data_IF_853806735897
#
_entry.id   IF_853806735897
#
_cell.length_a   1.000
_cell.length_b   1.000
_cell.length_c   1.000
_cell.angle_alpha   90.00
_cell.angle_beta   90.00
_cell.angle_gamma   90.00
#
_symmetry.space_group_name_H-M   'P 1'
#
loop_
_entity.id
_entity.type
_entity.pdbx_description
1 polymer ?
#
# COMPACT_ATOMS: atom_id res chain seq x y z
N UNK A 1 16.14 1.24 14.28
CA UNK A 1 14.71 1.02 13.88
C UNK A 1 14.67 0.95 12.38
N UNK A 2 14.39 -0.06 12.07
CA UNK A 2 14.73 -0.92 10.88
C UNK A 2 14.16 -0.25 9.84
N UNK A 3 14.74 0.22 8.34
CA UNK A 3 13.92 1.02 7.31
C UNK A 3 13.75 -0.69 6.71
N UNK A 4 12.16 -1.44 6.45
CA UNK A 4 11.98 -2.31 6.07
C UNK A 4 12.19 -1.75 4.26
N UNK A 5 13.30 -3.08 4.13
CA UNK A 5 13.14 -3.07 2.37
C UNK A 5 11.83 -3.56 1.28
N UNK A 6 12.06 -2.67 0.18
CA UNK A 6 10.63 -2.62 -0.63
C UNK A 6 10.37 -4.55 -0.30
N UNK A 7 11.24 -5.42 -0.08
CA UNK A 7 11.01 -6.81 -0.41
C UNK A 7 10.04 -6.84 0.82
N UNK A 8 10.46 -7.02 1.93
CA UNK A 8 10.19 -6.78 3.52
C UNK A 8 8.59 -6.05 4.00
N UNK A 9 8.65 -4.87 3.16
CA UNK A 9 7.35 -4.38 3.21
C UNK A 9 6.26 -5.17 2.15
N UNK A 10 6.63 -5.38 1.11
CA UNK A 10 5.38 -6.52 0.46
C UNK A 10 5.33 -7.76 1.24
N UNK A 11 6.49 -8.33 1.88
CA UNK A 11 5.96 -9.02 3.25
C UNK A 11 4.62 -8.92 3.66
N UNK A 12 5.11 -7.73 4.54
CA UNK A 12 4.10 -7.42 5.47
C UNK A 12 2.34 -6.92 4.97
N UNK A 13 2.61 -6.62 3.81
CA UNK A 13 1.36 -6.76 3.03
C UNK A 13 0.37 -7.88 3.06
N UNK A 14 1.65 -8.97 2.23
CA UNK A 14 0.58 -10.39 2.06
C UNK A 14 0.82 -11.07 3.39
N UNK A 15 1.35 -10.83 4.24
CA UNK A 15 0.56 -11.26 5.96
C UNK A 15 -0.72 -10.91 6.21
N UNK A 16 -0.84 -9.23 5.81
CA UNK A 16 -2.19 -8.63 6.36
C UNK A 16 -3.26 -9.01 5.70
N UNK A 17 -2.82 -9.33 4.07
CA UNK A 17 -4.01 -9.77 3.26
C UNK A 17 -4.26 -11.22 3.85
N UNK A 18 -3.38 -12.22 3.80
CA UNK A 18 -3.60 -13.77 4.08
C UNK A 18 -4.38 -13.53 5.33
N UNK A 19 -4.16 -13.11 6.57
CA UNK A 19 -4.81 -13.23 7.81
C UNK A 19 -6.22 -12.61 7.57
N UNK A 20 -6.52 -11.10 6.82
CA UNK A 20 -8.00 -10.89 6.49
C UNK A 20 -8.46 -11.71 5.56
N UNK A 21 -7.56 -12.29 4.91
CA UNK A 21 -8.45 -13.53 4.08
C UNK A 21 -9.03 -14.54 4.82
N UNK A 22 -8.31 -15.35 5.56
CA UNK A 22 -8.37 -16.43 6.59
C UNK A 22 -9.84 -16.07 7.34
N UNK A 23 -10.13 -14.93 7.77
CA UNK A 23 -10.95 -14.13 8.67
C UNK A 23 -12.20 -14.21 7.73
N UNK A 24 -11.63 -13.77 6.70
CA UNK A 24 -13.01 -13.82 5.75
C UNK A 24 -13.87 -14.98 5.06
N UNK A 25 -12.83 -16.22 4.67
CA UNK A 25 -13.17 -17.26 4.93
C UNK A 25 -13.98 -18.22 5.98
N UNK A 26 -13.59 -18.03 7.13
CA UNK A 26 -14.20 -18.50 8.23
C UNK A 26 -15.64 -17.57 8.35
N UNK A 27 -15.89 -16.54 8.22
CA UNK A 27 -16.77 -15.67 8.03
C UNK A 27 -17.90 -16.47 7.04
N UNK A 28 -17.41 -16.58 5.77
CA UNK A 28 -18.57 -17.28 4.77
C UNK A 28 -18.92 -18.56 4.87
N UNK A 29 -17.84 -19.07 5.59
CA UNK A 29 -18.33 -20.32 5.68
C UNK A 29 -19.38 -20.55 7.54
N UNK A 30 -19.10 -19.21 8.20
CA UNK A 30 -20.40 -19.13 9.23
C UNK A 30 -21.77 -18.48 8.75
N UNK A 31 -21.80 -18.11 7.68
CA UNK A 31 -22.87 -17.11 6.60
C UNK A 31 -23.59 -18.09 5.90
N UNK A 32 -22.75 -18.54 5.03
CA UNK A 32 -23.65 -19.77 3.93
C UNK A 32 -22.68 -20.85 3.80
N UNK A 33 -22.36 -21.24 4.57
CA UNK A 33 -21.86 -22.63 5.13
C UNK A 33 -20.78 -23.05 4.39
N UNK A 34 -20.06 -24.34 4.70
CA UNK A 34 -18.75 -24.62 4.39
C UNK A 34 -18.87 -24.99 2.88
N UNK A 35 -19.51 -25.52 2.30
CA UNK A 35 -19.91 -25.58 0.98
C UNK A 35 -19.64 -24.26 -0.13
N UNK A 36 -19.82 -23.23 0.17
CA UNK A 36 -19.08 -22.06 -0.32
C UNK A 36 -18.28 -21.58 -0.44
N UNK A 37 -17.49 -21.64 0.91
CA UNK A 37 -16.11 -21.30 1.31
C UNK A 37 -15.21 -22.45 0.39
N UNK A 38 -15.44 -23.97 0.32
CA UNK A 38 -14.76 -24.82 -0.50
C UNK A 38 -15.35 -24.72 -1.89
N UNK A 39 -16.60 -24.26 -2.45
CA UNK A 39 -16.37 -23.99 -3.50
C UNK A 39 -15.24 -23.01 -4.01
N UNK A 40 -15.42 -21.64 -3.43
CA UNK A 40 -14.32 -20.51 -3.39
C UNK A 40 -12.68 -21.25 -4.02
N UNK A 41 -12.28 -21.64 -2.66
CA UNK A 41 -10.87 -22.48 -2.23
C UNK A 41 -10.96 -23.64 -3.98
N UNK A 42 -12.27 -24.17 -4.29
CA UNK A 42 -11.56 -24.92 -5.44
C UNK A 42 -11.06 -23.95 -6.66
N UNK A 43 -12.01 -22.96 -6.93
CA UNK A 43 -12.44 -22.09 -8.06
C UNK A 43 -10.42 -21.51 -7.79
N UNK A 44 -10.34 -21.11 -7.23
CA UNK A 44 -9.05 -20.47 -6.52
C UNK A 44 -7.87 -21.28 -7.25
N UNK A 45 -8.23 -22.42 -6.45
CA UNK A 45 -7.11 -23.76 -7.36
C UNK A 45 -7.01 -24.01 -8.38
N UNK A 46 -8.53 -24.35 -9.08
CA UNK A 46 -8.50 -24.28 -10.45
C UNK A 46 -7.89 -23.35 -11.92
N UNK A 47 -7.99 -21.61 -11.25
CA UNK A 47 -7.61 -20.96 -11.90
C UNK A 47 -6.02 -20.53 -12.07
N UNK A 48 -5.79 -21.02 -10.67
CA UNK A 48 -4.27 -21.29 -10.54
C UNK A 48 -2.99 -22.40 -11.73
N UNK A 49 -4.05 -23.00 -11.69
CA UNK A 49 -3.66 -24.44 -12.24
C UNK A 49 -3.90 -24.39 -13.87
N UNK A 50 -4.50 -23.92 -14.02
CA UNK A 50 -4.99 -23.26 -15.58
C UNK A 50 -6.30 -23.86 -16.00
N UNK A 51 -7.10 -24.36 -15.03
CA UNK A 51 -8.56 -24.74 -15.44
C UNK A 51 -9.57 -24.21 -15.09
N UNK A 52 -9.36 -23.29 -14.88
CA UNK A 52 -10.73 -22.54 -14.17
C UNK A 52 -11.54 -21.84 -15.40
N UNK A 53 -11.86 -22.37 -16.34
CA UNK A 53 -12.87 -21.97 -17.59
C UNK A 53 -14.32 -23.37 -17.26
N UNK A 54 -13.04 -24.55 -17.30
CA UNK A 54 -14.20 -25.39 -17.49
C UNK A 54 -14.79 -25.96 -15.97
N UNK A 55 -14.54 -25.98 -15.00
CA UNK A 55 -14.78 -25.67 -13.73
C UNK A 55 -16.39 -24.32 -13.58
N UNK A 56 -15.63 -23.21 -14.08
CA UNK A 56 -16.70 -22.05 -14.35
C UNK A 56 -18.32 -22.41 -14.97
N UNK A 57 -18.15 -23.43 -15.72
CA UNK A 57 -18.76 -24.38 -16.68
C UNK A 57 -19.73 -25.11 -15.99
N UNK A 58 -19.33 -25.54 -15.03
CA UNK A 58 -19.97 -26.58 -14.22
C UNK A 58 -20.50 -26.48 -12.87
N UNK A 59 -21.17 -24.82 -12.56
CA UNK A 59 -21.49 -24.24 -11.24
C UNK A 59 -22.71 -23.88 -12.21
N UNK A 60 -23.70 -24.01 -10.67
CA UNK A 60 -24.89 -23.54 -10.94
C UNK A 60 -25.41 -22.51 -11.05
N UNK A 61 -26.09 -21.44 -11.95
CA UNK A 61 -26.25 -20.07 -11.90
C UNK A 61 -26.13 -19.08 -10.00
N UNK A 62 -26.78 -19.92 -9.42
CA UNK A 62 -27.24 -19.72 -7.89
C UNK A 62 -26.04 -19.74 -7.31
N UNK A 63 -25.04 -20.66 -7.13
CA UNK A 63 -23.73 -20.65 -6.63
C UNK A 63 -22.83 -19.41 -7.95
N UNK A 64 -22.92 -19.51 -9.18
CA UNK A 64 -22.09 -18.15 -9.52
C UNK A 64 -22.81 -16.99 -8.96
N UNK A 65 -23.33 -16.47 -8.47
CA UNK A 65 -23.43 -15.10 -8.06
C UNK A 65 -22.93 -15.52 -6.19
N UNK A 66 -23.26 -16.54 -5.71
CA UNK A 66 -22.30 -16.46 -4.43
C UNK A 66 -21.38 -16.17 -4.83
N UNK A 67 -20.54 -17.02 -5.44
CA UNK A 67 -19.01 -16.93 -5.73
C UNK A 67 -18.73 -15.42 -5.90
N UNK A 68 -19.60 -14.78 -7.08
CA UNK A 68 -19.00 -13.28 -7.44
C UNK A 68 -19.21 -12.08 -6.31
N UNK A 69 -20.13 -12.84 -5.05
CA UNK A 69 -20.24 -12.04 -4.19
C UNK A 69 -19.06 -12.36 -3.01
N UNK A 70 -18.71 -13.67 -3.18
CA UNK A 70 -17.65 -13.84 -2.43
C UNK A 70 -16.31 -12.99 -2.60
N UNK A 71 -15.52 -13.09 -4.17
CA UNK A 71 -14.63 -12.66 -4.43
C UNK A 71 -15.01 -11.10 -4.64
N UNK A 72 -16.08 -10.28 -4.86
CA UNK A 72 -15.83 -9.17 -4.65
C UNK A 72 -15.88 -8.56 -3.25
N UNK A 73 -15.76 -9.26 -1.97
CA UNK A 73 -15.26 -9.11 -0.27
C UNK A 73 -13.83 -9.00 -1.00
N UNK A 74 -13.58 -10.47 -0.91
CA UNK A 74 -12.22 -10.34 -1.25
C UNK A 74 -11.40 -9.90 -1.71
N UNK A 75 -11.92 -9.15 -2.72
CA UNK A 75 -11.01 -7.96 -4.01
C UNK A 75 -10.67 -6.93 -3.29
N UNK A 76 -12.05 -6.33 -2.21
CA UNK A 76 -12.41 -5.21 -1.74
C UNK A 76 -11.63 -5.43 -0.23
N UNK A 77 -11.38 -6.28 0.41
CA UNK A 77 -10.82 -6.56 1.75
C UNK A 77 -9.00 -6.37 1.49
N UNK A 78 -8.46 -6.64 0.31
CA UNK A 78 -7.23 -6.70 -0.28
C UNK A 78 -6.91 -5.29 -0.99
N UNK A 79 -7.87 -4.43 -1.53
CA UNK A 79 -7.76 -2.93 -1.97
C UNK A 79 -7.55 -2.44 -0.59
N UNK A 80 -8.79 -2.84 0.32
CA UNK A 80 -7.97 -1.63 1.77
C UNK A 80 -6.87 -1.96 2.83
N UNK A 81 -6.47 -3.81 2.63
CA UNK A 81 -5.08 -3.91 3.06
C UNK A 81 -4.19 -3.18 2.65
N UNK A 82 -4.58 -2.69 1.08
CA UNK A 82 -3.03 -1.70 0.19
C UNK A 82 -3.47 -0.28 1.00
N UNK A 83 -4.60 0.16 0.90
CA UNK A 83 -4.44 1.07 1.10
C UNK A 83 -4.35 1.66 2.34
N UNK A 84 -4.50 0.93 3.35
CA UNK A 84 -3.66 0.98 4.68
C UNK A 84 -2.33 0.59 5.01
N UNK A 85 -1.91 -0.06 4.01
CA UNK A 85 -0.51 -0.23 4.22
C UNK A 85 0.19 0.93 3.76
N UNK A 86 -0.20 1.83 2.31
CA UNK A 86 0.16 2.89 1.71
C UNK A 86 -0.06 4.21 2.85
N UNK A 87 -1.06 4.28 3.59
CA UNK A 87 -1.03 4.96 4.29
C UNK A 87 -0.45 5.35 5.40
N UNK A 88 0.58 4.26 5.75
CA UNK A 88 1.04 3.46 7.05
C UNK A 88 2.50 4.01 6.46
N UNK A 89 3.01 3.79 5.13
CA UNK A 89 4.44 4.12 4.58
C UNK A 89 4.19 5.58 4.03
N UNK A 90 3.42 6.14 3.37
CA UNK A 90 3.16 7.76 3.45
C UNK A 90 3.63 8.40 4.99
N UNK A 91 3.01 7.76 5.57
CA UNK A 91 3.30 8.47 7.21
C UNK A 91 4.48 8.50 7.63
N UNK A 92 4.89 6.74 7.21
CA UNK A 92 6.38 7.13 7.70
C UNK A 92 7.50 7.59 7.01
N UNK A 93 7.28 7.78 5.58
CA UNK A 93 8.13 8.94 4.71
C UNK A 93 7.51 10.62 5.54
N UNK A 94 6.89 10.81 5.66
CA UNK A 94 6.61 12.44 6.61
C UNK A 94 7.35 12.25 8.18
N UNK A 95 7.25 11.13 8.71
CA UNK A 95 8.18 11.22 9.68
C UNK A 95 9.58 11.01 9.64
N UNK A 96 9.73 10.23 8.51
CA UNK A 96 11.79 10.29 8.18
C UNK A 96 12.38 11.24 7.34
N UNK A 97 11.35 12.31 6.64
CA UNK A 97 11.62 12.66 5.54
C UNK A 97 11.96 14.59 6.44
N UNK A 98 10.97 14.50 7.57
CA UNK A 98 10.96 15.86 8.19
C UNK A 98 9.60 16.29 8.11
N UNK A 99 8.89 17.10 8.56
CA UNK A 99 8.26 18.05 8.28
C UNK A 99 8.75 18.72 7.12
N UNK A 100 8.36 19.53 5.90
CA UNK A 100 8.70 20.40 5.13
C UNK A 100 9.17 21.57 5.78
N UNK A 101 8.78 22.12 6.54
CA UNK A 101 9.40 22.78 7.90
C UNK A 101 10.58 22.31 8.18
N UNK A 102 10.64 21.43 8.55
CA UNK A 102 12.09 20.79 9.40
C UNK A 102 13.59 20.86 8.40
N UNK A 103 12.86 20.71 7.22
CA UNK A 103 13.76 20.70 6.35
C UNK A 103 14.24 21.99 5.80
N UNK A 104 13.04 22.78 5.80
CA UNK A 104 13.15 24.61 5.49
C UNK A 104 13.89 25.01 6.73
N UNK A 105 14.15 24.73 8.05
CA UNK A 105 14.57 24.97 9.53
C UNK A 105 16.37 24.80 8.66
N UNK A 106 16.26 23.53 8.51
CA UNK A 106 18.15 22.99 8.14
C UNK A 106 18.87 23.71 7.18
N UNK A 107 18.00 23.89 5.98
CA UNK A 107 18.16 25.21 4.76
C UNK A 107 18.92 26.54 5.46
N UNK A 108 17.83 26.49 6.52
CA UNK A 108 18.56 28.07 7.15
C UNK A 108 19.54 28.06 8.09
N UNK A 109 19.67 26.73 8.91
CA UNK A 109 20.89 26.73 9.58
C UNK A 109 21.84 26.46 8.92
N UNK A 110 21.83 26.01 6.90
CA UNK A 110 23.15 25.70 6.71
C UNK A 110 23.42 27.14 5.80
N UNK A 111 22.75 27.73 5.34
CA UNK A 111 23.10 29.47 4.91
C UNK A 111 23.44 29.87 5.71
N UNK A 112 23.10 30.29 6.79
CA UNK A 112 23.53 30.96 8.15
C UNK A 112 25.20 30.66 8.36
N UNK A 113 25.65 29.19 8.17
CA UNK A 113 26.61 28.65 8.20
C UNK A 113 27.81 28.58 7.80
N UNK A 114 27.09 28.62 5.80
CA UNK A 114 27.71 29.43 4.68
C UNK A 114 28.42 30.67 4.87
N UNK A 115 27.60 31.59 5.68
CA UNK A 115 27.38 33.48 5.64
C UNK A 115 26.72 33.58 4.25
N UNK A 116 25.40 33.02 4.17
CA UNK A 116 24.87 33.61 3.16
C UNK A 116 23.84 33.96 3.57
N UNK A 117 23.23 35.28 2.30
CA UNK A 117 22.32 36.42 3.16
C UNK A 117 20.92 35.80 2.64
N UNK A 118 19.99 35.29 3.30
CA UNK A 118 18.68 34.46 2.93
C UNK A 118 17.81 35.46 2.83
N UNK A 119 17.43 35.84 1.50
CA UNK A 119 15.96 36.09 0.94
C UNK A 119 15.27 35.86 1.05
N UNK A 120 13.76 36.85 0.75
CA UNK A 120 12.39 36.10 1.19
C UNK A 120 11.57 35.13 -0.03
N UNK A 121 12.55 35.61 -0.87
CA UNK A 121 12.47 34.07 -2.14
C UNK A 121 12.75 33.18 -2.08
N UNK A 122 14.21 32.76 -1.13
CA UNK A 122 14.58 31.39 -0.49
C UNK A 122 13.65 31.31 0.33
N UNK A 123 13.10 31.73 1.15
CA UNK A 123 11.77 31.34 1.90
C UNK A 123 11.34 30.67 1.61
N UNK A 124 10.57 31.52 0.60
CA UNK A 124 9.09 31.33 -0.17
C UNK A 124 9.64 29.82 -1.04
N UNK A 125 10.66 29.47 -1.94
CA UNK A 125 10.75 28.41 -2.45
C UNK A 125 10.78 27.39 -1.06
N UNK A 126 11.70 27.11 -0.08
CA UNK A 126 11.83 26.30 0.85
C UNK A 126 10.14 26.10 1.28
N UNK A 127 9.71 27.16 1.54
CA UNK A 127 8.35 26.61 2.35
C UNK A 127 6.82 25.89 1.22
N UNK A 128 7.35 26.90 0.31
CA UNK A 128 6.27 26.05 -1.11
C UNK A 128 6.95 24.47 -1.67
N UNK A 129 7.68 23.72 -0.73
CA UNK A 129 8.36 22.19 -0.98
C UNK A 129 9.02 22.08 -2.39
N UNK A 130 9.23 23.33 -3.05
CA UNK A 130 9.53 22.80 -4.60
C UNK A 130 11.01 22.24 -4.68
N UNK A 131 10.99 21.42 -5.26
CA UNK A 131 12.20 20.00 -5.16
C UNK A 131 13.23 20.51 -6.10
N UNK A 132 14.24 21.42 -6.32
CA UNK A 132 15.09 21.97 -7.50
C UNK A 132 16.82 21.35 -6.57
N UNK A 133 16.94 20.15 -7.11
CA UNK A 133 18.44 20.08 -6.77
C UNK A 133 19.24 20.47 -7.13
N UNK A 134 19.72 21.72 -7.21
CA UNK A 134 21.23 22.30 -7.40
C UNK A 134 22.20 21.95 -6.85
N UNK A 135 22.61 20.82 -7.50
CA UNK A 135 23.67 20.79 -7.73
C UNK A 135 24.81 21.54 -8.72
N UNK A 136 24.79 22.43 -8.70
CA UNK A 136 25.74 23.81 -9.36
C UNK A 136 25.91 24.70 -8.65
N UNK A 137 26.90 24.82 -7.43
CA UNK A 137 28.14 25.76 -6.91
C UNK A 137 28.81 25.82 -6.22
N UNK A 138 29.24 24.19 -6.03
CA UNK A 138 30.75 24.17 -5.52
C UNK A 138 31.68 24.07 -6.43
N UNK A 139 31.93 25.12 -6.89
CA UNK A 139 33.22 25.10 -7.30
C UNK A 139 33.76 27.12 -7.60
N UNK A 140 34.21 27.27 -6.57
CA UNK A 140 35.42 28.35 -6.54
C UNK A 140 36.12 28.26 -4.83
#
# INVERSE_FOLDING_TARGET
>A
MSDLSPQQDNAALRSDVRRLGELLGQSLARQDGEALLNLVELVRKSVREGGGEDLLKSISTADSVKLVRAFNVYFNLANVAEQVHRSRVLAQERIKGGSWLSRAVDHIIEAKKSGHDISDADLKKWLDGDHTPNNEQFHR
#
